data_IF_136785679576
#
_entry.id   IF_136785679576
#
_cell.length_a   1.000
_cell.length_b   1.000
_cell.length_c   1.000
_cell.angle_alpha   90.00
_cell.angle_beta   90.00
_cell.angle_gamma   90.00
#
_symmetry.space_group_name_H-M   'P 1'
#
loop_
_entity.id
_entity.type
_entity.pdbx_description
1 polymer ?
#
# COMPACT_ATOMS: atom_id res chain seq x y z
N UNK A 1 -12.38 -12.10 11.63
CA UNK A 1 -11.64 -10.33 11.26
C UNK A 1 -11.96 -9.37 11.38
N UNK A 2 -11.09 -8.56 12.33
CA UNK A 2 -11.12 -6.83 12.24
C UNK A 2 -10.69 -6.15 11.77
N UNK A 3 -11.81 -5.51 11.07
CA UNK A 3 -11.41 -3.82 9.54
C UNK A 3 -11.18 -3.07 10.42
N UNK A 4 -10.04 -1.72 9.67
CA UNK A 4 -9.74 -0.84 9.91
C UNK A 4 -9.38 -0.21 8.64
N UNK A 5 -9.46 1.52 8.89
CA UNK A 5 -9.10 2.19 7.66
C UNK A 5 -8.58 3.79 7.76
N UNK A 6 -7.20 4.09 7.86
CA UNK A 6 -6.84 5.37 7.66
C UNK A 6 -7.49 6.18 6.43
N UNK A 7 -8.01 7.44 6.87
CA UNK A 7 -8.89 8.22 5.55
C UNK A 7 -8.27 9.70 5.92
N UNK A 8 -7.88 10.05 5.07
CA UNK A 8 -8.16 11.41 5.22
C UNK A 8 -9.38 11.80 5.60
N UNK A 9 -9.70 13.24 5.88
CA UNK A 9 -10.82 13.96 6.51
C UNK A 9 -12.12 14.40 5.20
N UNK A 10 -11.11 14.41 4.28
CA UNK A 10 -12.47 14.57 2.82
C UNK A 10 -12.12 13.65 1.84
N UNK A 11 -11.62 12.08 3.06
CA UNK A 11 -12.21 10.86 2.11
C UNK A 11 -11.85 10.55 1.21
N UNK A 12 -11.01 11.80 0.29
CA UNK A 12 -10.31 11.27 -1.37
C UNK A 12 -9.05 10.77 -1.16
N UNK A 13 -8.45 10.39 0.32
CA UNK A 13 -6.86 9.83 0.36
C UNK A 13 -6.98 8.51 1.67
N UNK A 14 -6.54 7.43 1.05
CA UNK A 14 -6.16 6.28 1.92
C UNK A 14 -4.81 6.16 2.24
N UNK A 15 -4.52 6.19 3.72
CA UNK A 15 -3.27 5.92 4.26
C UNK A 15 -2.80 4.95 4.75
N UNK A 16 -3.62 3.97 5.08
CA UNK A 16 -3.85 2.87 5.42
C UNK A 16 -5.70 2.30 5.26
N UNK A 17 -5.38 0.61 5.01
CA UNK A 17 -6.65 -0.40 5.41
C UNK A 17 -5.62 -1.74 6.00
N UNK A 18 -6.24 -1.98 7.35
CA UNK A 18 -6.27 -3.25 8.03
C UNK A 18 -7.27 -4.13 8.08
N UNK A 19 -6.69 -5.77 8.09
CA UNK A 19 -6.94 -6.87 7.75
C UNK A 19 -6.44 -7.29 9.06
N UNK A 20 -6.96 -7.84 10.44
CA UNK A 20 -6.24 -8.37 11.57
C UNK A 20 -7.19 -9.29 11.77
N UNK A 21 -6.73 -11.18 12.12
CA UNK A 21 -6.91 -12.20 11.87
C UNK A 21 -6.57 -12.61 13.42
N UNK A 22 -5.76 -11.90 13.86
CA UNK A 22 -4.85 -12.60 15.25
C UNK A 22 -3.93 -11.77 15.58
N UNK A 23 -4.66 -10.92 16.67
CA UNK A 23 -4.06 -9.90 17.56
C UNK A 23 -2.48 -10.35 18.37
N UNK A 24 -2.47 -11.55 18.47
CA UNK A 24 -1.12 -11.56 19.45
C UNK A 24 -0.06 -12.08 18.48
N UNK A 25 -0.25 -11.40 17.24
CA UNK A 25 0.91 -11.76 16.25
C UNK A 25 1.30 -10.58 15.40
N UNK A 26 2.33 -10.56 14.57
CA UNK A 26 2.81 -9.15 14.22
C UNK A 26 2.29 -8.95 12.85
N UNK A 27 2.09 -7.91 12.17
CA UNK A 27 1.44 -7.38 10.69
C UNK A 27 2.40 -7.66 10.05
N UNK A 28 2.07 -8.02 8.30
CA UNK A 28 2.77 -7.75 7.38
C UNK A 28 2.02 -6.43 6.52
N UNK A 29 3.18 -5.22 6.03
CA UNK A 29 2.99 -4.30 5.37
C UNK A 29 2.95 -4.39 3.99
N UNK A 30 2.14 -4.54 3.10
CA UNK A 30 1.91 -4.80 1.72
C UNK A 30 1.55 -2.97 0.91
N UNK A 31 2.57 -2.84 0.23
CA UNK A 31 2.69 -1.12 -0.26
C UNK A 31 2.04 -1.72 -1.56
N UNK A 32 1.15 -0.90 -2.16
CA UNK A 32 0.40 -1.13 -3.37
C UNK A 32 -0.01 0.17 -4.18
N UNK A 33 0.28 0.50 -5.28
CA UNK A 33 0.14 1.72 -6.09
C UNK A 33 -0.45 3.10 -5.79
N UNK A 34 -2.01 2.86 -5.77
CA UNK A 34 -3.15 3.60 -5.54
C UNK A 34 -4.00 2.90 -5.15
N UNK A 35 -4.98 3.33 -3.77
CA UNK A 35 -6.19 2.48 -3.35
C UNK A 35 -7.20 2.97 -4.55
N UNK A 36 -8.16 1.60 -4.29
CA UNK A 36 -9.40 1.42 -5.36
C UNK A 36 -10.77 2.67 -4.50
N UNK A 37 -11.26 2.81 -4.76
CA UNK A 37 -12.89 3.72 -4.20
C UNK A 37 -13.31 2.34 -3.59
N UNK A 38 -13.13 1.40 -3.60
CA UNK A 38 -13.99 0.11 -3.26
C UNK A 38 -14.23 0.53 -1.79
N UNK A 39 -14.99 -0.11 -1.00
CA UNK A 39 -15.54 0.34 0.12
C UNK A 39 -14.34 -0.48 1.02
N UNK A 40 -14.33 0.38 2.28
CA UNK A 40 -13.73 -0.25 3.47
C UNK A 40 -13.70 -1.64 4.21
N UNK A 41 -15.16 -2.16 4.07
CA UNK A 41 -15.88 -3.41 4.57
C UNK A 41 -15.16 -4.28 4.01
N UNK A 42 -15.45 -4.48 2.50
CA UNK A 42 -15.20 -5.36 1.31
C UNK A 42 -14.09 -5.54 1.44
N UNK A 43 -13.73 -6.89 0.94
CA UNK A 43 -12.53 -7.72 0.65
C UNK A 43 -12.13 -7.78 -1.39
N UNK A 44 -11.73 -6.83 -1.73
CA UNK A 44 -11.06 -7.72 -3.22
C UNK A 44 -10.22 -8.01 -3.75
N UNK A 45 -10.04 -8.21 -4.65
CA UNK A 45 -9.00 -9.53 -4.74
C UNK A 45 -7.79 -9.46 -4.55
N UNK A 46 -7.26 -8.43 -4.70
CA UNK A 46 -5.86 -7.49 -4.24
C UNK A 46 -5.94 -7.96 -2.74
N UNK A 47 -6.61 -6.82 -1.98
CA UNK A 47 -6.57 -7.88 -0.39
C UNK A 47 -6.52 -9.39 -0.07
N UNK A 48 -7.73 -9.69 -0.64
CA UNK A 48 -7.63 -11.07 -0.45
C UNK A 48 -6.43 -11.66 -0.82
N UNK A 49 -5.46 -11.65 -1.87
CA UNK A 49 -4.19 -12.28 -2.03
C UNK A 49 -3.23 -11.90 -1.27
N UNK A 50 -3.19 -10.85 -0.72
CA UNK A 50 -2.57 -9.91 0.02
C UNK A 50 -2.20 -10.67 1.60
N UNK A 51 -3.73 -11.22 2.02
CA UNK A 51 -4.02 -11.70 3.42
C UNK A 51 -3.49 -13.25 3.42
N UNK A 52 -4.11 -13.75 2.08
CA UNK A 52 -3.03 -15.30 2.09
C UNK A 52 -1.53 -15.39 1.47
N UNK A 53 -1.50 -14.33 1.65
CA UNK A 53 0.45 -14.22 1.56
C UNK A 53 1.01 -13.79 3.09
N UNK A 54 0.44 -12.93 3.57
CA UNK A 54 0.45 -12.56 5.45
C UNK A 54 -0.12 -14.14 6.13
N UNK A 55 -0.78 -14.52 5.82
CA UNK A 55 -0.88 -16.36 6.31
C UNK A 55 -0.37 -16.90 5.81
N UNK A 56 0.36 -17.10 5.31
CA UNK A 56 1.44 -18.57 4.55
C UNK A 56 3.01 -17.78 5.42
N UNK A 57 2.87 -16.70 5.44
CA UNK A 57 4.10 -16.14 6.59
C UNK A 57 3.95 -16.15 7.74
N UNK A 58 2.75 -16.37 8.19
CA UNK A 58 2.66 -16.54 9.79
C UNK A 58 2.34 -15.23 10.29
N UNK A 59 2.04 -14.57 9.81
CA UNK A 59 1.18 -13.30 10.17
C UNK A 59 0.22 -13.27 10.76
N UNK A 60 -0.21 -11.77 11.97
CA UNK A 60 -1.57 -11.73 12.69
C UNK A 60 -2.64 -10.92 11.15
N UNK A 61 -1.80 -10.29 10.95
CA UNK A 61 -2.34 -9.13 10.20
C UNK A 61 -1.76 -8.77 8.79
N UNK A 62 -2.31 -7.96 7.51
CA UNK A 62 -1.97 -7.60 7.02
C UNK A 62 -1.95 -5.69 6.90
N UNK A 63 -1.37 -4.91 6.48
CA UNK A 63 -1.90 -3.23 6.63
C UNK A 63 -1.58 -3.34 5.24
N UNK A 64 -2.60 -3.10 4.35
CA UNK A 64 -2.02 -2.35 3.00
C UNK A 64 -1.92 -1.25 3.05
N UNK A 65 -1.08 -0.34 2.14
CA UNK A 65 -0.74 1.21 2.17
C UNK A 65 -0.10 1.42 0.52
N UNK A 66 0.04 2.59 0.13
CA UNK A 66 -0.32 3.01 -1.49
C UNK A 66 0.76 3.79 -1.28
N UNK A 67 1.25 3.73 -2.50
CA UNK A 67 2.96 4.85 -2.70
C UNK A 67 1.54 6.28 -3.20
N UNK A 68 0.69 5.85 -3.72
CA UNK A 68 -0.17 7.49 -4.08
C UNK A 68 -1.26 6.46 -3.09
N UNK A 69 -1.79 8.21 -2.27
CA UNK A 69 -2.77 7.38 -1.41
C UNK A 69 -4.24 8.28 -1.73
N UNK A 70 -4.35 8.76 -3.28
CA UNK A 70 -5.69 9.14 -3.79
C UNK A 70 -5.99 8.00 -4.50
N UNK A 71 -7.47 7.66 -3.66
CA UNK A 71 -8.20 7.02 -4.14
C UNK A 71 -8.79 7.06 -5.60
N UNK A 72 -8.50 6.16 -6.21
CA UNK A 72 -8.92 6.22 -7.80
C UNK A 72 -9.34 4.84 -7.93
N UNK A 73 -9.97 4.30 -8.97
CA UNK A 73 -10.40 3.05 -9.35
C UNK A 73 -9.36 3.01 -10.66
N UNK A 74 -9.01 3.97 -11.37
CA UNK A 74 -7.93 3.82 -12.48
C UNK A 74 -6.99 4.33 -11.78
N UNK A 75 -5.39 3.76 -12.58
CA UNK A 75 -4.27 4.60 -12.23
C UNK A 75 -4.47 5.57 -12.95
N UNK A 76 -4.57 6.10 -14.51
CA UNK A 76 -4.93 7.15 -15.15
C UNK A 76 -5.65 7.92 -14.09
N UNK A 77 -6.28 7.99 -13.94
CA UNK A 77 -7.28 9.15 -12.78
C UNK A 77 -6.52 9.52 -11.52
N UNK A 78 -5.85 8.82 -11.19
CA UNK A 78 -4.67 8.90 -10.03
C UNK A 78 -3.68 9.81 -10.53
N UNK A 79 -3.22 9.01 -11.42
CA UNK A 79 -1.98 10.25 -12.19
C UNK A 79 -1.72 11.61 -12.59
N UNK A 80 -3.43 11.85 -12.86
CA UNK A 80 -3.88 12.88 -13.23
C UNK A 80 -4.49 14.17 -12.66
N UNK A 81 -4.06 13.42 -11.12
CA UNK A 81 -4.60 14.45 -10.16
C UNK A 81 -3.55 15.04 -9.48
N UNK A 82 -3.67 16.31 -9.25
CA UNK A 82 -2.53 17.74 -9.16
C UNK A 82 -1.87 17.15 -8.03
N UNK A 83 -2.31 16.37 -6.93
CA UNK A 83 -1.76 15.98 -5.88
C UNK A 83 -1.88 14.69 -4.99
N UNK A 84 -1.71 13.67 -6.22
CA UNK A 84 -1.57 12.04 -5.95
C UNK A 84 -1.01 11.68 -5.10
N UNK A 85 -0.23 12.11 -4.37
CA UNK A 85 0.66 11.46 -3.47
C UNK A 85 -0.49 11.85 -2.01
N UNK A 86 -0.68 13.05 -1.70
CA UNK A 86 -1.30 13.34 -0.73
C UNK A 86 -0.46 13.77 0.27
N UNK A 87 -0.68 14.58 1.29
CA UNK A 87 0.21 15.44 2.07
C UNK A 87 1.11 14.69 3.19
N UNK A 88 0.02 14.36 4.04
CA UNK A 88 0.17 12.85 4.98
C UNK A 88 0.83 11.79 4.72
N UNK A 89 1.19 11.02 3.67
CA UNK A 89 1.17 10.00 2.90
C UNK A 89 2.86 9.53 3.37
N UNK A 90 3.27 9.97 3.19
CA UNK A 90 4.80 9.71 3.62
C UNK A 90 4.90 9.42 4.83
N UNK A 91 4.52 10.44 5.65
CA UNK A 91 4.40 10.27 7.25
C UNK A 91 3.60 9.00 7.50
N UNK A 92 2.61 8.53 7.11
CA UNK A 92 1.76 7.19 7.00
C UNK A 92 2.70 6.01 6.89
N UNK A 93 2.64 6.45 5.42
CA UNK A 93 4.26 4.92 5.45
C UNK A 93 5.27 5.21 6.44
N UNK A 94 5.78 6.38 6.38
CA UNK A 94 6.80 5.93 7.77
C UNK A 94 6.25 5.12 8.93
N UNK A 95 4.99 5.99 9.56
CA UNK A 95 4.56 5.43 10.23
C UNK A 95 3.93 3.62 10.86
N UNK A 96 3.77 3.16 9.69
CA UNK A 96 3.63 1.86 9.34
C UNK A 96 4.37 0.91 9.19
N UNK A 97 5.63 1.53 8.27
CA UNK A 97 6.72 0.83 7.96
C UNK A 97 7.64 0.50 9.69
N UNK A 98 7.29 1.31 10.75
CA UNK A 98 8.19 0.95 11.78
C UNK A 98 7.30 0.13 12.52
N UNK A 99 5.93 -0.02 12.51
CA UNK A 99 5.17 -1.09 13.03
C UNK A 99 5.21 -2.48 12.33
N UNK A 100 5.28 -2.41 11.14
CA UNK A 100 5.10 -3.95 10.86
C UNK A 100 6.60 -4.89 11.07
N UNK A 101 6.51 -6.01 10.85
CA UNK A 101 6.98 -7.06 11.25
C UNK A 101 7.87 -7.15 9.58
N UNK A 102 7.29 -6.58 8.73
CA UNK A 102 8.16 -7.00 7.08
C UNK A 102 7.08 -5.59 6.45
N UNK A 103 8.09 -5.16 5.62
CA UNK A 103 7.41 -4.19 4.23
C UNK A 103 7.53 -5.09 2.83
N UNK A 104 6.54 -5.41 2.23
CA UNK A 104 6.58 -5.90 0.89
C UNK A 104 6.18 -4.79 -0.14
N UNK A 105 6.67 -4.92 -1.01
CA UNK A 105 5.94 -3.66 -2.47
C UNK A 105 5.11 -4.92 -3.19
N UNK A 106 4.34 -4.62 -3.92
CA UNK A 106 3.38 -5.20 -5.03
C UNK A 106 4.66 -4.83 -6.31
N UNK A 107 4.42 -5.03 -7.23
CA UNK A 107 5.48 -5.05 -8.61
C UNK A 107 4.32 -4.43 -9.51
N UNK A 108 4.28 -4.05 -10.52
CA UNK A 108 3.73 -3.40 -11.40
C UNK A 108 4.05 -4.02 -12.48
N UNK A 109 3.73 -4.39 -13.45
CA UNK A 109 3.82 -4.60 -14.88
C UNK A 109 4.86 -3.78 -15.52
N UNK A 110 5.52 -4.14 -15.96
CA UNK A 110 6.69 -3.10 -16.83
C UNK A 110 5.75 -2.03 -17.38
N UNK A 111 5.07 -1.93 -17.90
CA UNK A 111 4.16 -1.60 -18.86
C UNK A 111 3.40 0.27 -18.44
N UNK A 112 3.96 0.41 -17.29
CA UNK A 112 3.52 1.54 -16.44
C UNK A 112 3.94 2.94 -17.21
N UNK A 113 3.71 3.99 -17.94
CA UNK A 113 4.27 4.96 -18.48
C UNK A 113 3.59 6.29 -17.01
N UNK A 114 4.77 6.87 -16.92
CA UNK A 114 4.86 7.61 -15.43
C UNK A 114 4.82 9.43 -16.18
N UNK A 115 4.07 10.27 -16.19
CA UNK A 115 4.51 11.46 -16.38
C UNK A 115 5.54 11.87 -15.27
N UNK A 116 6.22 12.94 -15.94
CA UNK A 116 7.67 13.38 -15.42
C UNK A 116 7.63 14.18 -13.74
N UNK A 117 6.67 14.45 -13.72
CA UNK A 117 6.53 15.12 -11.94
C UNK A 117 6.02 13.82 -11.51
N UNK A 118 5.69 13.19 -11.65
CA UNK A 118 5.55 11.69 -10.40
C UNK A 118 7.01 10.69 -10.56
N UNK A 119 7.88 10.55 -11.60
CA UNK A 119 8.93 9.81 -11.62
C UNK A 119 10.20 10.19 -10.28
N UNK A 120 10.29 10.97 -10.13
CA UNK A 120 11.10 11.90 -9.25
C UNK A 120 10.55 11.42 -7.65
N UNK A 121 9.31 11.57 -7.50
CA UNK A 121 8.52 10.78 -6.40
C UNK A 121 8.76 9.83 -6.12
N UNK A 122 8.55 9.06 -7.17
CA UNK A 122 8.81 7.56 -6.98
C UNK A 122 10.54 6.63 -7.07
N UNK A 123 10.91 7.00 -7.35
CA UNK A 123 12.15 6.97 -7.68
C UNK A 123 12.74 7.15 -6.23
N UNK A 124 12.52 8.42 -5.40
CA UNK A 124 12.72 8.64 -4.11
C UNK A 124 12.15 8.07 -3.49
N UNK A 125 11.09 7.22 -3.12
CA UNK A 125 10.27 6.45 -1.92
C UNK A 125 10.85 4.73 -2.38
N UNK A 126 11.35 4.68 -3.83
CA UNK A 126 12.16 3.48 -3.76
C UNK A 126 13.80 4.13 -2.81
N UNK A 127 14.34 4.92 -3.45
CA UNK A 127 15.43 4.82 -2.72
C UNK A 127 15.66 5.47 -1.14
N UNK A 128 15.06 6.17 -0.62
CA UNK A 128 14.39 6.73 1.15
C UNK A 128 13.69 5.65 1.67
N UNK A 129 13.37 4.36 0.75
CA UNK A 129 12.27 3.23 2.54
C UNK A 129 13.26 1.86 1.38
N UNK A 130 14.78 1.82 0.77
CA UNK A 130 15.80 0.86 0.62
C UNK A 130 16.06 0.18 1.97
N UNK A 131 16.01 0.84 3.14
CA UNK A 131 16.95 0.16 4.41
C UNK A 131 15.81 -0.72 4.87
N UNK A 132 14.85 -0.78 4.12
CA UNK A 132 13.65 -1.45 4.60
C UNK A 132 12.60 -2.83 3.67
N UNK A 133 13.09 -2.37 2.44
CA UNK A 133 12.58 -2.60 1.64
C UNK A 133 13.52 -3.96 0.84
N UNK A 134 14.96 -4.19 0.83
CA UNK A 134 15.86 -4.94 -0.13
C UNK A 134 16.62 -5.88 1.34
N UNK A 135 15.76 -6.30 2.28
CA UNK A 135 16.23 -7.58 2.70
C UNK A 135 15.09 -8.89 2.03
N UNK A 136 15.31 -9.51 1.33
CA UNK A 136 14.76 -10.58 0.29
C UNK A 136 14.22 -10.13 -0.48
N UNK A 137 14.20 -10.22 -1.84
CA UNK A 137 13.34 -10.94 -3.04
C UNK A 137 12.06 -11.02 -2.98
N UNK A 138 10.76 -10.45 -2.88
CA UNK A 138 10.06 -11.13 -3.10
C UNK A 138 9.36 -10.19 -3.82
N UNK A 139 8.72 -10.84 -5.26
CA UNK A 139 8.29 -10.20 -6.54
C UNK A 139 6.53 -10.71 -6.22
N UNK A 140 6.04 -9.88 -5.73
CA UNK A 140 4.12 -10.14 -5.79
C UNK A 140 3.99 -9.89 -7.60
N UNK A 141 3.60 -10.80 -8.07
CA UNK A 141 2.89 -10.46 -9.83
C UNK A 141 1.16 -10.86 -9.24
N UNK A 142 0.67 -9.74 -9.01
CA UNK A 142 -0.98 -9.61 -9.25
C UNK A 142 -1.38 -9.67 -10.29
N UNK A 143 -1.83 -11.34 -11.14
CA UNK A 143 -2.50 -10.81 -12.29
C UNK A 143 -3.38 -11.76 -11.49
#
# INVERSE_FOLDING_TARGET
MKTDAKLSSCRNYRFALWRTWDDSKPFAMIIGLNPSTADEFENDPTITRCINFAKSWGYGGVCMANLFAYRATEPSDMKSHNDPIGAENDMWLTKLSKGAAIVRKITWPPKITWPPNLFGYIFNCFNSFLPFIFNRNVYFWLY
#
